data_IF_202506305204
#
_entry.id   IF_202506305204
#
_cell.length_a   1.000
_cell.length_b   1.000
_cell.length_c   1.000
_cell.angle_alpha   90.00
_cell.angle_beta   90.00
_cell.angle_gamma   90.00
#
_symmetry.space_group_name_H-M   'P 1'
#
loop_
_entity.id
_entity.type
_entity.pdbx_description
1 polymer ?
#
# COMPACT_ATOMS: atom_id res chain seq x y z
N UNK A 1 -3.08 11.18 -12.66
CA UNK A 1 -4.53 10.43 -12.76
C UNK A 1 -4.95 10.63 -14.04
N UNK A 2 -5.08 8.87 -14.31
CA UNK A 2 -5.51 8.43 -15.69
C UNK A 2 -6.99 9.03 -15.86
N UNK A 3 -7.36 8.88 -17.43
CA UNK A 3 -8.49 9.88 -17.57
C UNK A 3 -10.24 9.37 -17.88
N UNK A 4 -10.00 8.39 -16.61
CA UNK A 4 -11.12 7.77 -16.26
C UNK A 4 -12.10 8.35 -15.50
N UNK A 5 -12.40 9.67 -15.27
CA UNK A 5 -13.73 10.28 -14.61
C UNK A 5 -14.69 10.38 -15.19
N UNK A 6 -15.34 9.16 -16.14
CA UNK A 6 -16.67 9.42 -16.51
C UNK A 6 -17.39 7.56 -16.43
N UNK A 7 -16.82 6.60 -16.52
CA UNK A 7 -17.35 5.85 -16.58
C UNK A 7 -17.58 5.03 -15.00
N UNK A 8 -18.49 4.24 -14.81
CA UNK A 8 -18.63 3.43 -13.68
C UNK A 8 -17.85 2.07 -13.50
N UNK A 9 -17.87 1.63 -12.42
CA UNK A 9 -17.37 0.31 -12.37
C UNK A 9 -18.25 -0.89 -13.04
N UNK A 10 -19.59 -0.55 -13.23
CA UNK A 10 -20.48 -1.55 -14.21
C UNK A 10 -20.31 -1.45 -16.14
N UNK A 11 -19.62 -0.02 -16.23
CA UNK A 11 -20.04 0.28 -17.72
C UNK A 11 -18.07 -0.06 -17.88
N UNK A 12 -17.10 0.09 -17.01
CA UNK A 12 -15.78 -0.30 -17.40
C UNK A 12 -15.58 -1.63 -17.26
N UNK A 13 -16.72 -2.34 -16.70
CA UNK A 13 -16.86 -4.18 -17.02
C UNK A 13 -17.54 -4.66 -18.01
N UNK A 14 -18.25 -3.96 -18.40
CA UNK A 14 -18.75 -4.26 -19.66
C UNK A 14 -20.09 -4.78 -19.53
N UNK A 15 -20.59 -4.71 -18.02
CA UNK A 15 -21.45 -6.11 -17.81
C UNK A 15 -22.84 -5.05 -17.56
N UNK A 16 -24.09 -5.27 -17.73
CA UNK A 16 -25.30 -4.98 -18.09
C UNK A 16 -25.99 -4.49 -16.83
N UNK A 17 -27.29 -4.03 -17.28
CA UNK A 17 -28.29 -3.72 -16.02
C UNK A 17 -28.58 -5.16 -15.29
N UNK A 18 -28.67 -4.52 -13.63
CA UNK A 18 -29.23 -5.95 -12.88
C UNK A 18 -28.44 -6.69 -12.30
N UNK A 19 -26.68 -6.38 -12.57
CA UNK A 19 -25.80 -7.22 -11.98
C UNK A 19 -26.05 -6.42 -10.44
N UNK A 20 -25.58 -5.04 -10.81
CA UNK A 20 -25.84 -4.35 -8.99
C UNK A 20 -26.43 -4.72 -8.23
N UNK A 21 -28.32 -4.89 -8.46
CA UNK A 21 -29.01 -5.30 -7.69
C UNK A 21 -28.77 -6.73 -7.47
N UNK A 22 -28.40 -7.44 -8.08
CA UNK A 22 -27.93 -8.84 -8.14
C UNK A 22 -26.86 -8.73 -6.43
N UNK A 23 -26.12 -8.22 -6.81
CA UNK A 23 -24.78 -7.95 -5.70
C UNK A 23 -25.41 -7.44 -4.24
N UNK A 24 -26.81 -6.46 -4.58
CA UNK A 24 -26.85 -5.49 -3.53
C UNK A 24 -27.90 -6.64 -2.62
N UNK A 25 -29.13 -7.69 -3.31
CA UNK A 25 -29.85 -8.44 -2.99
C UNK A 25 -28.98 -9.58 -2.18
N UNK A 26 -27.78 -10.36 -2.82
CA UNK A 26 -26.74 -11.14 -2.28
C UNK A 26 -26.61 -10.62 -0.99
N UNK A 27 -25.99 -9.19 -0.84
CA UNK A 27 -25.43 -8.67 0.58
C UNK A 27 -26.61 -8.99 1.52
N UNK A 28 -27.87 -8.45 1.32
CA UNK A 28 -29.33 -8.07 1.77
C UNK A 28 -29.79 -9.18 2.78
N UNK A 29 -29.40 -10.61 2.01
CA UNK A 29 -29.97 -11.94 2.15
C UNK A 29 -28.86 -13.13 3.05
N UNK A 30 -27.45 -12.24 3.26
CA UNK A 30 -26.56 -13.02 4.52
C UNK A 30 -26.20 -11.88 5.25
N UNK A 31 -27.31 -10.49 5.47
CA UNK A 31 -26.74 -9.75 6.42
C UNK A 31 -27.79 -9.30 6.60
N UNK A 32 -29.17 -10.25 7.05
CA UNK A 32 -30.62 -9.74 7.65
C UNK A 32 -30.13 -8.88 8.69
N UNK A 33 -31.13 -7.46 8.59
CA UNK A 33 -31.08 -6.87 9.31
C UNK A 33 -30.18 -5.76 9.73
N UNK A 34 -28.96 -5.58 8.73
CA UNK A 34 -27.71 -4.79 8.78
C UNK A 34 -28.28 -3.83 7.75
N UNK A 35 -27.72 -2.55 7.73
CA UNK A 35 -28.24 -1.24 7.26
C UNK A 35 -26.75 -1.69 6.19
N UNK A 36 -27.45 -1.51 4.82
CA UNK A 36 -26.55 -1.55 3.42
C UNK A 36 -26.23 -0.41 2.55
N UNK A 37 -25.44 -0.30 2.72
CA UNK A 37 -25.10 1.74 2.32
C UNK A 37 -23.99 1.33 0.97
N UNK A 38 -23.91 1.99 -0.63
CA UNK A 38 -23.05 2.04 -0.97
C UNK A 38 -22.44 3.03 -0.69
N UNK A 39 -20.83 2.75 -0.66
CA UNK A 39 -20.26 4.18 -0.23
C UNK A 39 -20.09 5.13 -1.63
N UNK A 40 -19.83 6.18 -1.19
CA UNK A 40 -19.71 7.43 -2.30
C UNK A 40 -19.09 7.16 -3.30
N UNK A 41 -17.81 6.80 -2.66
CA UNK A 41 -16.57 6.65 -3.51
C UNK A 41 -16.30 5.25 -3.75
N UNK A 42 -16.41 4.87 -5.09
CA UNK A 42 -16.49 3.76 -5.34
C UNK A 42 -14.66 3.13 -6.28
N UNK A 43 -14.09 2.54 -6.01
CA UNK A 43 -12.74 2.15 -6.84
C UNK A 43 -13.12 1.46 -7.92
N UNK A 44 -12.00 2.08 -9.10
CA UNK A 44 -12.24 1.50 -10.45
C UNK A 44 -11.92 0.07 -10.48
N UNK A 45 -11.48 -0.82 -9.13
CA UNK A 45 -11.30 -2.16 -9.48
C UNK A 45 -12.07 -2.88 -8.55
N UNK A 46 -13.56 -2.37 -8.27
CA UNK A 46 -14.33 -3.00 -7.37
C UNK A 46 -15.25 -2.01 -7.07
N UNK A 47 -16.65 -2.73 -6.90
CA UNK A 47 -18.18 -2.35 -6.38
C UNK A 47 -18.11 -2.58 -4.67
N UNK A 48 -18.14 -1.58 -4.06
CA UNK A 48 -17.79 -1.51 -2.30
C UNK A 48 -19.42 -0.95 -1.70
N UNK A 49 -19.38 -2.10 -0.91
CA UNK A 49 -20.86 -1.66 0.07
C UNK A 49 -20.49 -1.50 1.55
N UNK A 50 -20.93 -0.46 2.22
CA UNK A 50 -20.99 -0.74 3.62
C UNK A 50 -21.90 -1.63 4.26
N UNK A 51 -21.72 -2.22 5.37
CA UNK A 51 -22.43 -2.86 6.01
C UNK A 51 -22.54 -2.44 8.00
N UNK A 52 -23.61 -1.80 8.51
CA UNK A 52 -23.61 -1.19 9.33
C UNK A 52 -24.91 -2.04 10.29
N UNK A 53 -24.33 -2.92 11.13
CA UNK A 53 -25.10 -3.87 12.58
C UNK A 53 -25.30 -3.00 13.09
N UNK A 54 -26.22 -2.74 13.84
CA UNK A 54 -26.81 -2.65 14.93
C UNK A 54 -25.84 -3.50 16.41
N UNK A 55 -25.38 -2.95 17.10
CA UNK A 55 -24.68 -3.87 18.14
C UNK A 55 -25.36 -4.51 19.30
N UNK A 56 -24.99 -5.94 19.04
CA UNK A 56 -26.16 -6.50 19.29
C UNK A 56 -25.88 -6.52 20.88
N UNK A 57 -27.14 -6.76 21.46
CA UNK A 57 -27.02 -6.78 23.32
C UNK A 57 -26.78 -8.47 23.38
N UNK A 58 -25.71 -8.51 24.04
CA UNK A 58 -25.71 -10.24 24.21
C UNK A 58 -26.72 -10.28 25.48
N UNK A 59 -27.89 -10.95 24.96
CA UNK A 59 -28.45 -11.86 26.20
C UNK A 59 -27.73 -12.52 26.83
N UNK A 60 -26.90 -12.38 28.09
CA UNK A 60 -26.06 -13.00 29.02
C UNK A 60 -27.29 -13.76 29.93
N UNK A 61 -27.29 -14.83 29.38
CA UNK A 61 -27.96 -16.01 30.05
C UNK A 61 -27.10 -16.79 31.66
N UNK A 62 -27.17 -15.70 31.95
CA UNK A 62 -26.35 -16.16 33.77
C UNK A 62 -27.54 -15.53 34.75
N UNK A 63 -28.49 -16.26 35.13
CA UNK A 63 -29.56 -15.76 36.29
C UNK A 63 -27.95 -15.99 37.61
N UNK A 64 -28.43 -14.40 38.21
CA UNK A 64 -28.56 -14.19 39.60
C UNK A 64 -28.66 -12.78 39.80
N UNK A 65 -29.41 -12.26 40.97
CA UNK A 65 -29.00 -11.88 42.14
C UNK A 65 -27.96 -10.24 41.83
N UNK A 66 -28.45 -9.47 42.02
CA UNK A 66 -28.22 -8.00 43.10
C UNK A 66 -27.08 -6.77 42.29
N UNK A 67 -27.25 -6.29 41.25
CA UNK A 67 -26.92 -4.89 41.74
C UNK A 67 -27.28 -3.80 40.49
N UNK A 68 -28.49 -2.62 40.85
CA UNK A 68 -28.31 -1.54 40.22
C UNK A 68 -27.17 -0.82 39.64
N UNK A 69 -26.73 -0.93 38.49
CA UNK A 69 -26.25 -0.24 38.04
C UNK A 69 -25.93 -0.30 36.45
N UNK A 70 -26.92 -0.84 35.51
CA UNK A 70 -26.68 -0.93 34.11
C UNK A 70 -26.44 0.05 33.67
N UNK A 71 -24.78 0.62 33.57
CA UNK A 71 -24.04 0.96 32.38
C UNK A 71 -24.54 0.32 30.61
N UNK A 72 -25.42 1.10 30.23
CA UNK A 72 -25.62 0.78 28.90
C UNK A 72 -24.32 0.53 28.24
N UNK A 73 -23.86 -0.77 27.79
CA UNK A 73 -22.54 -0.69 26.89
C UNK A 73 -23.30 -0.11 25.58
N UNK A 74 -23.30 1.03 25.48
CA UNK A 74 -23.61 1.18 23.74
C UNK A 74 -22.29 0.88 23.28
N UNK A 75 -22.21 -0.46 22.77
CA UNK A 75 -21.00 -0.86 21.44
C UNK A 75 -21.12 -0.42 20.32
N UNK A 76 -20.46 0.45 19.88
CA UNK A 76 -20.55 1.18 18.97
C UNK A 76 -20.65 0.01 17.34
N UNK A 77 -21.46 0.39 16.98
CA UNK A 77 -22.04 0.07 15.32
C UNK A 77 -20.96 -1.29 14.65
N UNK A 78 -21.27 -2.55 14.71
CA UNK A 78 -20.12 -3.25 13.50
C UNK A 78 -19.91 -3.08 12.33
N UNK A 79 -19.05 -1.78 11.57
CA UNK A 79 -19.19 -2.08 10.62
C UNK A 79 -18.08 -2.98 9.38
N UNK A 80 -18.64 -3.22 8.47
CA UNK A 80 -18.00 -3.79 7.45
C UNK A 80 -17.81 -3.22 6.34
N UNK A 81 -16.96 -3.72 5.22
CA UNK A 81 -17.53 -3.54 3.70
C UNK A 81 -17.11 -4.99 3.26
N UNK A 82 -18.21 -5.05 2.55
CA UNK A 82 -18.35 -6.22 1.16
C UNK A 82 -17.41 -5.66 -0.17
N UNK A 83 -16.28 -6.22 -0.54
CA UNK A 83 -15.86 -5.62 -2.02
C UNK A 83 -16.33 -6.90 -2.89
N UNK A 84 -16.71 -6.29 -3.93
CA UNK A 84 -17.33 -7.42 -5.41
C UNK A 84 -16.20 -7.13 -6.45
N UNK A 85 -15.40 -7.92 -6.68
CA UNK A 85 -14.37 -7.67 -7.57
C UNK A 85 -14.03 -8.83 -9.16
N UNK A 86 -13.84 -8.62 -9.90
CA UNK A 86 -13.62 -9.07 -11.17
C UNK A 86 -12.41 -10.24 -11.23
N UNK A 87 -12.25 -11.28 -11.43
CA UNK A 87 -11.26 -11.97 -11.29
C UNK A 87 -9.65 -11.62 -11.81
N UNK A 88 -10.08 -10.79 -12.49
CA UNK A 88 -8.85 -9.95 -12.94
C UNK A 88 -8.00 -8.71 -12.04
N UNK A 89 -9.27 -8.60 -11.06
CA UNK A 89 -8.77 -7.69 -10.10
C UNK A 89 -9.22 -8.62 -8.27
N UNK A 90 -8.86 -9.95 -8.64
CA UNK A 90 -9.53 -10.34 -7.49
C UNK A 90 -7.93 -10.14 -6.14
N UNK A 91 -8.53 -10.29 -4.85
CA UNK A 91 -7.85 -10.27 -4.13
C UNK A 91 -7.28 -11.61 -3.50
N UNK A 92 -5.78 -11.42 -3.19
CA UNK A 92 -5.36 -12.93 -2.67
C UNK A 92 -5.21 -12.97 -1.79
N UNK A 93 -6.23 -13.82 -0.87
CA UNK A 93 -6.69 -13.99 0.77
C UNK A 93 -5.33 -14.20 1.43
N UNK A 94 -4.37 -15.01 0.90
CA UNK A 94 -3.13 -15.70 1.80
C UNK A 94 -2.12 -14.31 1.78
N UNK A 95 -2.32 -13.41 0.89
CA UNK A 95 -1.47 -11.77 0.45
C UNK A 95 -2.29 -10.81 2.07
N UNK A 96 -3.79 -10.96 1.78
CA UNK A 96 -4.05 -9.87 2.84
C UNK A 96 -4.12 -10.66 4.04
N UNK A 97 -4.23 -11.94 4.50
CA UNK A 97 -4.28 -12.72 6.04
C UNK A 97 -2.21 -12.42 6.72
N UNK A 98 -1.13 -12.35 5.34
CA UNK A 98 0.07 -11.98 5.53
C UNK A 98 0.09 -10.68 6.42
N UNK A 99 -0.60 -9.42 5.24
CA UNK A 99 -0.69 -8.34 5.56
C UNK A 99 -1.04 -8.31 7.03
N UNK A 100 -2.08 -8.62 7.47
CA UNK A 100 -2.82 -8.89 9.56
C UNK A 100 -1.49 -9.08 9.77
N UNK A 101 -1.00 -10.21 9.20
CA UNK A 101 -0.06 -11.08 10.20
C UNK A 101 1.34 -9.90 10.41
N UNK A 102 1.59 -9.59 9.50
CA UNK A 102 2.96 -8.40 9.60
C UNK A 102 2.50 -6.99 10.48
N UNK A 103 1.70 -6.41 9.65
CA UNK A 103 1.17 -5.51 10.36
C UNK A 103 -0.01 -4.99 11.00
N UNK A 104 -0.30 -6.46 11.84
CA UNK A 104 -1.42 -6.00 12.71
C UNK A 104 -2.73 -5.05 12.69
N UNK A 105 -3.33 -4.24 13.03
CA UNK A 105 -4.24 -3.82 13.24
C UNK A 105 -4.18 -2.64 11.99
N UNK A 106 -3.11 -2.23 11.77
CA UNK A 106 -2.73 -1.53 10.31
C UNK A 106 -2.83 -2.06 8.84
N UNK A 107 -3.81 -3.35 9.01
CA UNK A 107 -4.09 -3.96 7.74
C UNK A 107 -5.72 -4.46 8.16
N UNK A 108 -6.52 -4.45 7.07
CA UNK A 108 -7.45 -4.90 7.30
C UNK A 108 -8.30 -6.77 7.11
N UNK A 109 -9.10 -6.62 8.08
CA UNK A 109 -9.20 -8.51 8.26
C UNK A 109 -9.98 -8.48 6.91
N UNK A 110 -9.40 -9.66 6.07
CA UNK A 110 -10.59 -9.81 4.92
C UNK A 110 -10.56 -11.74 5.23
N UNK A 111 -11.95 -11.84 4.15
CA UNK A 111 -12.14 -13.38 4.20
C UNK A 111 -13.01 -13.22 3.14
N UNK A 112 -13.15 -14.17 1.87
CA UNK A 112 -13.82 -14.51 0.86
C UNK A 112 -14.96 -14.60 1.26
N UNK A 113 -16.34 -14.10 0.70
CA UNK A 113 -17.95 -14.91 0.50
C UNK A 113 -17.95 -15.77 -0.85
N UNK A 114 -18.90 -16.51 -0.13
CA UNK A 114 -19.57 -17.35 -1.94
C UNK A 114 -21.04 -16.84 -1.76
N UNK A 115 -21.22 -15.79 -2.44
CA UNK A 115 -22.18 -15.91 -2.70
C UNK A 115 -23.00 -16.39 -4.40
N UNK A 116 -22.28 -16.91 -5.13
CA UNK A 116 -22.76 -17.91 -5.72
C UNK A 116 -22.70 -16.97 -7.16
N UNK A 117 -22.02 -15.70 -7.22
CA UNK A 117 -21.99 -14.81 -8.41
C UNK A 117 -21.46 -15.11 -9.89
N UNK A 118 -22.89 -14.45 -10.77
CA UNK A 118 -22.11 -15.14 -12.20
C UNK A 118 -20.99 -14.73 -12.52
N UNK A 119 -20.79 -15.18 -13.84
CA UNK A 119 -19.17 -14.67 -14.57
C UNK A 119 -18.06 -14.23 -13.74
N UNK A 120 -17.62 -15.20 -12.75
CA UNK A 120 -16.20 -14.91 -12.36
C UNK A 120 -16.18 -13.68 -10.89
N UNK A 121 -17.23 -13.44 -10.66
CA UNK A 121 -17.56 -12.09 -10.02
C UNK A 121 -17.07 -12.38 -8.35
N UNK A 122 -15.98 -12.51 -7.77
CA UNK A 122 -15.48 -12.80 -6.35
C UNK A 122 -16.44 -11.55 -5.33
N UNK A 123 -16.57 -12.02 -4.08
CA UNK A 123 -16.37 -10.97 -3.20
C UNK A 123 -16.10 -11.05 -1.95
N UNK A 124 -15.73 -10.64 -1.10
CA UNK A 124 -14.61 -10.45 0.03
C UNK A 124 -15.16 -9.22 0.61
N UNK A 125 -15.40 -10.04 2.21
CA UNK A 125 -15.50 -8.89 3.27
C UNK A 125 -14.29 -8.27 3.76
N UNK A 126 -14.12 -6.90 4.64
CA UNK A 126 -13.36 -6.59 4.99
C UNK A 126 -14.04 -5.97 6.11
N UNK A 127 -12.89 -5.70 7.29
CA UNK A 127 -12.72 -4.64 8.01
C UNK A 127 -12.85 -3.34 7.89
N UNK A 128 -13.92 -2.26 8.16
CA UNK A 128 -13.82 -1.41 7.62
C UNK A 128 -12.51 -0.46 8.64
N UNK A 129 -11.77 -0.29 8.01
CA UNK A 129 -10.72 0.79 8.75
C UNK A 129 -11.09 2.34 9.29
N UNK A 130 -10.78 2.84 10.40
CA UNK A 130 -10.75 3.90 10.97
C UNK A 130 -9.77 5.01 10.26
N UNK A 131 -10.22 6.24 10.45
CA UNK A 131 -9.04 7.13 9.73
C UNK A 131 -9.99 7.87 8.57
N UNK A 132 -9.38 8.58 8.33
CA UNK A 132 -9.64 9.66 7.20
C UNK A 132 -8.13 9.35 6.06
N UNK A 133 -8.21 9.18 5.28
CA UNK A 133 -7.07 9.09 4.38
C UNK A 133 -6.31 10.66 4.26
N UNK A 134 -4.82 10.41 4.26
CA UNK A 134 -3.98 11.43 4.31
C UNK A 134 -3.65 12.54 2.80
N UNK A 135 -4.33 11.64 1.85
CA UNK A 135 -4.72 12.79 0.70
C UNK A 135 -5.54 13.54 0.50
N UNK A 136 -6.45 12.92 1.59
CA UNK A 136 -7.47 14.87 1.99
C UNK A 136 -7.27 15.49 3.43
N UNK A 137 -6.06 14.91 3.73
CA UNK A 137 -5.58 16.03 4.81
C UNK A 137 -4.11 16.55 4.74
N UNK A 138 -3.70 16.17 3.57
CA UNK A 138 -2.10 16.84 2.78
C UNK A 138 -2.07 18.11 3.08
N UNK A 139 -1.40 18.74 3.32
CA UNK A 139 -1.04 20.41 3.31
C UNK A 139 -0.62 21.19 1.64
N UNK A 140 -0.90 21.43 1.00
CA UNK A 140 -0.51 21.94 -0.04
C UNK A 140 -0.02 23.66 -0.46
N UNK A 141 1.01 23.56 0.87
CA UNK A 141 1.69 24.80 1.16
C UNK A 141 3.32 24.43 1.14
N UNK A 142 4.38 24.89 0.26
CA UNK A 142 5.62 25.20 1.01
C UNK A 142 6.26 25.27 2.59
N UNK A 143 5.46 25.95 2.90
CA UNK A 143 5.64 26.12 4.41
C UNK A 143 4.37 25.63 4.85
N UNK A 144 5.19 24.89 6.17
CA UNK A 144 4.48 24.24 7.45
C UNK A 144 4.35 25.42 8.29
N UNK A 145 3.30 25.54 9.23
CA UNK A 145 2.95 26.48 10.37
C UNK A 145 3.49 25.33 11.40
N UNK A 146 3.84 25.53 12.98
CA UNK A 146 4.21 24.74 14.14
C UNK A 146 3.16 23.63 14.11
N UNK A 147 2.02 23.59 14.06
CA UNK A 147 1.01 22.72 14.21
C UNK A 147 0.99 21.98 13.25
N UNK A 148 1.37 22.28 11.87
CA UNK A 148 1.41 21.52 10.98
C UNK A 148 2.63 20.48 10.76
N UNK A 149 3.78 21.16 11.09
CA UNK A 149 5.29 20.72 11.23
C UNK A 149 4.83 19.84 12.28
N UNK A 150 3.87 19.60 13.72
CA UNK A 150 4.17 18.83 14.55
C UNK A 150 3.51 17.45 14.22
N UNK A 151 2.38 17.85 13.33
CA UNK A 151 1.18 16.71 12.70
C UNK A 151 2.00 16.22 11.84
N UNK A 152 2.83 16.47 10.84
CA UNK A 152 3.78 15.88 9.77
C UNK A 152 4.42 14.73 10.87
N UNK A 153 5.28 15.66 11.84
CA UNK A 153 6.37 14.50 12.56
C UNK A 153 5.61 12.99 13.22
N UNK A 154 4.21 13.38 13.58
CA UNK A 154 4.07 12.74 14.25
C UNK A 154 3.36 11.46 13.37
N UNK A 155 2.91 12.10 11.72
CA UNK A 155 2.93 11.13 10.80
C UNK A 155 4.14 10.07 10.39
N UNK A 156 5.33 10.78 10.52
CA UNK A 156 6.68 10.42 9.68
C UNK A 156 6.90 9.36 10.83
N UNK A 157 6.63 9.69 12.74
CA UNK A 157 6.93 8.82 13.74
C UNK A 157 6.21 7.25 13.17
N UNK A 158 4.80 7.99 13.50
CA UNK A 158 3.88 6.83 12.73
C UNK A 158 4.28 5.91 11.92
N UNK A 159 4.68 6.50 10.51
CA UNK A 159 5.12 5.78 9.45
C UNK A 159 6.27 4.59 9.69
N UNK A 160 7.55 5.29 10.10
CA UNK A 160 8.60 4.72 10.53
C UNK A 160 7.83 3.53 11.31
N UNK A 161 7.20 3.21 12.55
CA UNK A 161 6.71 2.34 13.39
C UNK A 161 6.28 1.53 12.70
N UNK A 162 5.03 1.66 11.73
CA UNK A 162 4.15 0.62 10.82
C UNK A 162 5.65 0.10 9.42
N UNK A 163 6.25 0.59 8.94
CA UNK A 163 6.99 -0.03 7.98
C UNK A 163 8.20 -0.71 9.17
N UNK A 164 8.59 -0.46 9.82
CA UNK A 164 9.41 -1.19 10.87
C UNK A 164 9.16 -3.01 11.05
N UNK A 165 7.18 -2.87 10.75
CA UNK A 165 7.08 -3.99 11.25
C UNK A 165 7.42 -5.01 10.37
N UNK A 166 7.40 -4.82 8.91
CA UNK A 166 8.12 -5.91 7.69
C UNK A 166 9.44 -6.05 7.80
N UNK A 167 10.40 -5.35 8.34
CA UNK A 167 11.43 -5.68 9.04
C UNK A 167 11.81 -6.37 9.90
N UNK A 168 10.91 -6.83 11.06
CA UNK A 168 10.79 -7.60 12.47
C UNK A 168 10.59 -8.50 12.11
N UNK A 169 8.86 -8.77 11.15
CA UNK A 169 8.99 -10.48 11.16
C UNK A 169 9.54 -11.09 10.17
N UNK A 170 10.82 -10.35 9.00
CA UNK A 170 11.41 -11.03 8.58
C UNK A 170 12.16 -11.86 9.54
N UNK A 171 12.99 -10.70 10.37
CA UNK A 171 13.81 -11.38 11.59
C UNK A 171 13.51 -12.47 12.42
N UNK A 172 12.18 -12.21 12.85
CA UNK A 172 11.27 -13.48 13.31
C UNK A 172 11.62 -14.70 12.84
N UNK A 173 11.25 -14.76 11.72
CA UNK A 173 11.14 -15.66 10.35
C UNK A 173 12.64 -16.74 10.50
N UNK A 174 13.47 -16.15 10.30
CA UNK A 174 15.17 -16.69 10.07
C UNK A 174 15.22 -17.51 11.13
N UNK A 175 14.42 -18.70 12.05
CA UNK A 175 14.55 -19.42 12.36
C UNK A 175 15.17 -21.11 11.25
N UNK A 176 15.51 -21.25 10.93
CA UNK A 176 16.10 -22.60 9.82
C UNK A 176 16.60 -22.15 8.58
N UNK A 177 17.22 -22.00 8.41
CA UNK A 177 17.68 -22.22 6.69
C UNK A 177 17.28 -23.63 6.63
N UNK A 178 16.51 -24.28 5.81
CA UNK A 178 16.38 -25.39 5.74
C UNK A 178 18.15 -25.94 5.14
N UNK A 179 18.16 -27.05 6.46
CA UNK A 179 19.66 -27.73 5.53
C UNK A 179 19.75 -28.44 4.20
N UNK A 180 20.10 -27.87 3.15
CA UNK A 180 20.35 -28.21 2.56
C UNK A 180 21.35 -29.32 2.20
N UNK A 181 20.89 -30.94 1.93
CA UNK A 181 21.79 -31.92 2.09
C UNK A 181 22.93 -31.75 1.53
N UNK A 182 23.72 -32.55 2.44
CA UNK A 182 25.46 -32.19 2.28
C UNK A 182 25.35 -32.62 0.44
N UNK A 183 24.86 -32.84 -0.52
CA UNK A 183 24.58 -33.81 -1.63
C UNK A 183 24.38 -33.01 -3.46
N UNK A 184 23.65 -31.53 -3.07
CA UNK A 184 23.48 -31.50 -4.00
C UNK A 184 24.78 -30.42 -4.59
N UNK A 185 25.02 -30.35 -6.10
CA UNK A 185 26.30 -29.39 -6.95
C UNK A 185 25.91 -28.55 -6.58
N UNK A 186 26.91 -27.13 -5.96
CA UNK A 186 26.96 -26.16 -5.76
C UNK A 186 26.53 -25.20 -7.02
N UNK A 187 25.17 -24.70 -7.13
CA UNK A 187 25.21 -24.16 -8.49
C UNK A 187 25.19 -22.71 -7.82
N UNK A 188 26.06 -21.83 -8.44
CA UNK A 188 26.59 -20.44 -8.00
C UNK A 188 25.38 -19.62 -7.79
N UNK A 189 24.41 -19.69 -7.35
CA UNK A 189 22.88 -19.50 -7.42
C UNK A 189 23.10 -18.06 -7.45
N UNK A 190 23.90 -16.83 -8.45
CA UNK A 190 23.92 -15.60 -7.90
C UNK A 190 22.13 -14.63 -7.69
N UNK A 191 21.31 -15.18 -7.99
CA UNK A 191 20.15 -14.88 -7.79
C UNK A 191 19.03 -15.73 -6.74
N UNK A 192 19.80 -16.16 -6.11
CA UNK A 192 18.53 -16.78 -4.49
C UNK A 192 17.86 -16.44 -3.85
N UNK A 193 17.83 -14.18 -3.80
CA UNK A 193 17.00 -13.36 -3.37
C UNK A 193 15.93 -13.10 -4.39
N UNK A 194 16.39 -12.69 -5.49
CA UNK A 194 14.70 -12.04 -6.19
C UNK A 194 14.56 -13.63 -6.67
N UNK A 195 14.48 -14.32 -6.45
CA UNK A 195 13.90 -15.78 -6.90
C UNK A 195 12.91 -16.22 -5.71
N UNK A 196 13.00 -15.57 -4.38
CA UNK A 196 12.07 -15.16 -3.57
C UNK A 196 11.01 -14.11 -3.78
N UNK A 197 11.31 -12.83 -4.30
CA UNK A 197 10.62 -12.37 -4.85
C UNK A 197 9.18 -12.70 -5.60
N UNK A 198 7.85 -12.31 -5.28
CA UNK A 198 6.50 -12.53 -5.72
C UNK A 198 6.07 -11.83 -6.87
N UNK A 199 4.57 -12.15 -6.94
CA UNK A 199 4.03 -11.09 -7.97
C UNK A 199 4.44 -10.89 -9.65
N UNK A 200 3.64 -9.71 -10.07
CA UNK A 200 4.23 -8.74 -11.23
C UNK A 200 5.14 -8.47 -11.52
N UNK A 201 5.71 -7.38 -9.91
CA UNK A 201 6.81 -6.48 -10.06
C UNK A 201 7.82 -7.40 -9.42
N UNK A 202 7.90 -8.19 -8.50
CA UNK A 202 8.71 -8.87 -7.85
C UNK A 202 9.64 -10.26 -8.98
N UNK A 203 8.91 -10.77 -9.44
CA UNK A 203 8.98 -11.97 -10.16
C UNK A 203 9.89 -11.27 -11.84
N UNK A 204 9.68 -9.96 -12.02
CA UNK A 204 10.66 -9.23 -12.48
C UNK A 204 11.37 -8.09 -12.78
N UNK A 205 12.15 -7.55 -11.54
CA UNK A 205 12.73 -6.54 -10.88
C UNK A 205 13.54 -6.24 -12.46
N UNK A 206 14.64 -7.64 -12.36
CA UNK A 206 15.86 -7.23 -13.06
C UNK A 206 15.43 -6.84 -15.29
N UNK A 207 14.23 -7.69 -15.42
CA UNK A 207 13.91 -7.12 -16.35
C UNK A 207 13.00 -5.92 -17.21
N UNK A 208 12.80 -5.17 -15.93
CA UNK A 208 11.82 -3.80 -15.47
C UNK A 208 12.95 -2.87 -15.40
N UNK A 209 14.04 -3.53 -14.89
CA UNK A 209 15.10 -2.43 -14.25
C UNK A 209 16.06 -1.93 -15.79
N UNK A 210 16.12 -3.23 -17.17
CA UNK A 210 16.79 -3.80 -17.51
C UNK A 210 16.06 -2.41 -19.03
N UNK A 211 14.65 -2.54 -19.14
CA UNK A 211 13.53 -1.69 -19.99
C UNK A 211 13.89 -0.31 -19.13
N UNK A 212 13.87 -0.23 -17.87
CA UNK A 212 13.84 1.40 -17.92
C UNK A 212 15.68 1.84 -17.88
N UNK A 213 16.63 1.32 -17.89
CA UNK A 213 17.54 1.88 -18.23
C UNK A 213 17.77 1.94 -20.28
N UNK A 214 16.96 1.34 -20.57
CA UNK A 214 16.77 1.62 -22.40
C UNK A 214 15.73 2.53 -22.61
N UNK A 215 14.36 2.71 -21.76
CA UNK A 215 13.78 3.64 -22.70
C UNK A 215 12.92 4.57 -21.86
N UNK A 216 13.38 4.72 -21.04
CA UNK A 216 12.99 6.33 -20.00
C UNK A 216 13.08 7.42 -20.94
N UNK A 217 12.92 8.49 -20.83
CA UNK A 217 12.95 9.64 -21.91
C UNK A 217 14.06 10.25 -21.52
N UNK A 218 14.14 10.58 -20.00
CA UNK A 218 15.64 11.09 -19.54
C UNK A 218 16.86 10.19 -20.08
N UNK A 219 17.43 10.96 -20.31
CA UNK A 219 19.69 10.06 -20.56
C UNK A 219 19.93 10.05 -18.99
N UNK A 220 19.55 10.63 -18.15
CA UNK A 220 20.13 10.79 -16.82
C UNK A 220 19.09 9.81 -15.79
N UNK A 221 17.61 9.56 -16.14
CA UNK A 221 17.29 8.41 -15.62
C UNK A 221 17.50 6.86 -15.93
N UNK A 222 17.76 6.90 -17.19
CA UNK A 222 18.32 6.16 -18.00
C UNK A 222 19.68 5.61 -17.63
N UNK A 223 20.57 6.57 -17.00
CA UNK A 223 22.01 6.12 -16.11
C UNK A 223 21.66 5.35 -15.01
N UNK A 224 20.79 6.18 -14.07
CA UNK A 224 20.83 5.99 -13.14
C UNK A 224 19.93 4.87 -12.35
N UNK A 225 19.17 4.38 -13.70
CA UNK A 225 18.51 3.01 -14.00
C UNK A 225 19.45 1.43 -14.11
N UNK A 226 20.31 2.25 -15.41
CA UNK A 226 21.33 1.49 -15.40
C UNK A 226 22.30 0.88 -14.76
N UNK A 227 22.50 2.19 -13.50
CA UNK A 227 24.04 2.01 -11.94
C UNK A 227 22.89 1.25 -11.00
N UNK A 228 21.53 1.24 -11.12
CA UNK A 228 20.89 0.57 -10.15
C UNK A 228 20.56 -0.80 -10.27
N UNK A 229 20.51 -1.41 -11.42
CA UNK A 229 20.62 -2.50 -12.31
C UNK A 229 21.71 -3.52 -11.93
N UNK A 230 23.12 -2.48 -12.33
CA UNK A 230 24.76 -3.16 -12.04
C UNK A 230 24.64 -3.46 -10.54
N UNK A 231 23.80 -2.97 -9.69
CA UNK A 231 23.55 -2.90 -8.29
C UNK A 231 23.33 -4.14 -7.64
N UNK A 232 22.72 -4.53 -8.43
CA UNK A 232 21.32 -5.45 -7.80
C UNK A 232 21.75 -6.49 -6.94
N UNK A 233 23.27 -7.57 -7.07
CA UNK A 233 23.74 -8.21 -6.47
C UNK A 233 24.16 -7.81 -5.37
N UNK A 234 24.24 -6.37 -4.43
CA UNK A 234 24.45 -6.15 -3.11
C UNK A 234 23.08 -6.27 -2.59
N UNK A 235 22.06 -6.75 -2.63
CA UNK A 235 20.85 -7.41 -2.40
C UNK A 235 20.86 -8.91 -1.90
N UNK A 236 22.03 -9.30 -2.18
CA UNK A 236 22.11 -10.86 -1.64
C UNK A 236 22.06 -10.88 -0.55
N UNK A 237 20.92 -11.66 0.32
CA UNK A 237 20.80 -11.82 1.56
C UNK A 237 20.44 -10.84 2.53
N UNK A 238 19.62 -10.14 1.73
CA UNK A 238 18.83 -8.65 2.18
C UNK A 238 17.50 -9.41 2.14
N UNK A 239 17.01 -8.80 3.79
CA UNK A 239 15.35 -9.61 3.82
C UNK A 239 14.41 -9.06 2.53
N UNK A 240 13.53 -10.01 2.03
CA UNK A 240 12.58 -10.11 1.64
C UNK A 240 11.35 -10.50 2.44
N UNK A 241 10.22 -9.38 2.33
CA UNK A 241 9.46 -8.54 3.40
C UNK A 241 7.82 -8.32 2.62
N UNK A 242 6.93 -8.36 3.25
CA UNK A 242 5.66 -8.15 2.58
C UNK A 242 5.72 -6.38 2.45
N UNK A 243 5.49 -6.33 0.98
CA UNK A 243 5.48 -4.50 1.06
C UNK A 243 4.30 -4.21 0.01
N UNK A 244 3.73 -3.25 0.42
CA UNK A 244 2.51 -2.80 0.09
C UNK A 244 1.95 -2.85 -1.26
N UNK A 245 3.27 -2.54 -2.15
CA UNK A 245 2.47 -2.60 -3.62
C UNK A 245 2.17 -1.34 -4.05
N UNK A 246 1.28 -0.36 -3.73
CA UNK A 246 0.43 0.54 -3.73
C UNK A 246 0.77 1.72 -2.40
N UNK A 247 1.61 1.98 -2.13
CA UNK A 247 1.89 2.86 -0.49
C UNK A 247 1.45 4.48 -1.50
N UNK A 248 0.63 5.03 -1.35
CA UNK A 248 -0.11 6.25 -1.80
C UNK A 248 -0.88 6.97 -0.87
N UNK A 249 -0.80 8.40 -0.88
CA UNK A 249 -1.62 9.06 0.30
C UNK A 249 -2.97 8.57 0.15
N UNK A 250 -3.90 8.45 -0.19
CA UNK A 250 -4.90 7.77 -0.87
C UNK A 250 -4.85 6.74 0.28
N UNK A 251 -4.44 5.81 0.28
CA UNK A 251 -4.22 4.51 0.82
C UNK A 251 -3.76 3.98 2.05
N UNK A 252 -3.43 5.61 2.73
CA UNK A 252 -3.01 5.37 4.17
C UNK A 252 -3.89 6.26 5.13
N UNK A 253 -4.79 5.54 5.76
CA UNK A 253 -5.63 6.23 6.80
C UNK A 253 -4.86 6.83 8.21
N UNK A 254 -5.19 7.97 8.68
CA UNK A 254 -4.93 8.73 9.82
C UNK A 254 -5.64 9.17 10.47
N UNK A 255 -5.62 9.60 12.14
CA UNK A 255 -6.33 10.12 12.87
C UNK A 255 -6.37 11.12 12.34
N UNK A 256 -7.25 12.22 12.37
CA UNK A 256 -7.52 13.59 11.41
C UNK A 256 -6.86 14.76 12.87
N UNK A 257 -6.62 14.30 14.20
CA UNK A 257 -6.47 15.50 15.06
C UNK A 257 -5.15 14.68 15.36
N UNK A 258 -4.54 13.89 15.27
CA UNK A 258 -2.79 13.52 15.50
C UNK A 258 -2.42 13.29 14.56
N UNK A 259 -2.65 12.77 13.54
CA UNK A 259 -2.25 12.38 12.65
C UNK A 259 -0.94 11.12 12.44
N UNK A 260 -1.57 10.07 13.37
CA UNK A 260 -1.33 8.62 13.53
C UNK A 260 -1.94 8.36 12.51
N UNK A 261 -1.18 6.86 11.96
CA UNK A 261 -1.34 6.04 11.16
C UNK A 261 -2.65 5.62 11.81
N UNK A 262 -4.13 4.84 11.48
CA UNK A 262 -4.77 4.07 11.98
C UNK A 262 -4.86 3.03 11.13
N UNK A 263 -4.64 3.17 9.80
CA UNK A 263 -4.46 1.94 8.68
C UNK A 263 -3.91 2.29 7.36
N UNK A 264 -3.55 1.14 6.75
CA UNK A 264 -3.24 1.18 5.40
C UNK A 264 -4.20 0.07 4.40
N UNK A 265 -4.73 0.37 3.57
CA UNK A 265 -5.66 -0.35 2.68
C UNK A 265 -5.38 -0.74 1.31
N UNK A 266 -5.90 -1.30 0.84
CA UNK A 266 -5.84 -1.33 -0.42
C UNK A 266 -4.37 -2.60 -0.89
N UNK A 267 -3.95 -3.86 0.09
CA UNK A 267 -3.24 -4.80 0.10
C UNK A 267 -3.40 -5.55 -1.49
N UNK A 268 -4.55 -5.23 -2.37
CA UNK A 268 -4.42 -6.09 -3.79
C UNK A 268 -3.34 -6.14 -4.60
N UNK A 269 -2.19 -4.75 -4.39
CA UNK A 269 -0.81 -5.12 -5.06
C UNK A 269 0.34 -5.54 -4.64
N UNK A 270 0.09 -5.98 -2.97
CA UNK A 270 1.12 -6.01 -2.52
C UNK A 270 1.83 -7.62 -2.74
N UNK A 271 2.77 -7.36 -2.33
CA UNK A 271 4.14 -8.48 -2.94
C UNK A 271 5.19 -8.82 -1.97
N UNK A 272 5.93 -9.93 -1.94
CA UNK A 272 7.06 -9.91 -1.18
C UNK A 272 8.04 -9.34 -1.96
N UNK A 273 8.55 -8.67 -1.04
CA UNK A 273 9.84 -7.96 -2.16
C UNK A 273 10.92 -7.31 -1.24
N UNK A 274 12.34 -7.33 -1.57
CA UNK A 274 13.39 -6.69 -0.39
C UNK A 274 12.40 -5.53 0.41
N UNK A 275 12.96 -5.16 1.50
CA UNK A 275 12.53 -4.04 2.73
C UNK A 275 13.11 -3.05 1.89
N UNK A 276 11.91 -2.09 1.90
CA UNK A 276 12.21 -0.37 1.73
C UNK A 276 12.02 -0.24 0.17
N UNK A 277 11.95 -1.24 -0.90
CA UNK A 277 10.88 -0.95 -2.27
C UNK A 277 9.54 0.02 -2.09
N UNK A 278 8.60 -0.29 -1.02
CA UNK A 278 7.94 0.81 -0.79
C UNK A 278 7.98 2.09 0.16
N UNK A 279 9.28 2.24 0.12
CA UNK A 279 9.76 4.12 0.68
C UNK A 279 9.42 4.85 -0.22
N UNK A 280 8.95 4.67 -1.28
CA UNK A 280 8.44 5.74 -2.30
C UNK A 280 7.17 6.45 -1.45
N UNK A 281 6.35 5.80 -0.54
CA UNK A 281 5.46 6.37 -0.09
C UNK A 281 6.05 7.38 1.36
N UNK A 282 7.48 7.12 2.05
CA UNK A 282 7.88 8.69 2.53
C UNK A 282 7.49 9.61 1.94
N UNK A 283 7.76 9.87 0.44
CA UNK A 283 7.81 11.01 -0.14
C UNK A 283 6.99 11.94 -0.08
N UNK A 284 5.57 11.19 -0.15
CA UNK A 284 4.58 12.01 0.09
C UNK A 284 4.38 12.66 1.32
N UNK A 285 5.35 11.94 1.99
CA UNK A 285 4.86 13.01 3.37
C UNK A 285 5.76 14.26 3.85
N UNK A 286 6.67 14.19 2.49
CA UNK A 286 7.79 15.34 2.36
C UNK A 286 7.18 16.37 1.31
N UNK A 287 6.30 16.22 0.64
CA UNK A 287 5.80 17.19 -0.13
C UNK A 287 4.38 16.50 -0.38
N UNK A 288 4.44 17.59 -2.06
CA UNK A 288 3.04 17.26 -2.43
C UNK A 288 2.73 17.67 -3.93
N UNK A 289 2.02 17.41 -4.88
CA UNK A 289 1.74 17.18 -5.98
C UNK A 289 0.75 18.78 -6.31
N UNK A 290 1.51 20.14 -7.02
CA UNK A 290 0.81 21.01 -7.33
C UNK A 290 0.54 20.90 -8.53
N UNK A 291 -1.77 20.50 -8.61
CA UNK A 291 -1.85 20.79 -9.62
C UNK A 291 -2.08 22.13 -10.72
N UNK A 292 -1.71 23.05 -9.70
CA UNK A 292 -2.29 24.73 -9.97
C UNK A 292 -1.04 25.04 -11.50
N UNK A 293 -0.44 24.48 -11.63
CA UNK A 293 0.47 24.85 -13.02
C UNK A 293 0.44 24.18 -13.43
N UNK A 294 -0.10 25.39 -15.09
CA UNK A 294 -0.65 24.86 -16.08
C UNK A 294 0.28 24.07 -17.30
N UNK A 295 1.60 23.91 -17.33
CA UNK A 295 2.47 23.01 -17.89
C UNK A 295 2.01 21.42 -17.60
N UNK A 296 2.33 21.17 -16.15
CA UNK A 296 2.21 19.47 -15.84
C UNK A 296 2.11 19.94 -14.55
N UNK A 297 1.51 18.50 -13.55
CA UNK A 297 1.42 18.48 -12.10
C UNK A 297 3.29 18.51 -11.67
N UNK A 298 3.48 18.98 -10.81
CA UNK A 298 4.76 18.97 -10.10
C UNK A 298 4.44 18.84 -9.09
N UNK A 299 5.89 17.86 -8.38
CA UNK A 299 6.04 17.54 -6.89
C UNK A 299 6.63 18.84 -6.61
N UNK A 300 6.69 19.27 -4.87
CA UNK A 300 7.12 20.36 -4.33
C UNK A 300 7.47 19.71 -2.94
N UNK A 301 8.48 19.57 -2.31
CA UNK A 301 8.94 19.31 -1.29
C UNK A 301 9.05 20.75 0.01
N UNK A 302 8.24 20.03 0.76
CA UNK A 302 8.06 21.40 1.95
C UNK A 302 9.56 22.07 2.26
N UNK A 303 9.87 23.31 2.46
CA UNK A 303 10.71 23.54 3.03
C UNK A 303 11.98 22.99 4.16
N UNK A 304 11.13 22.41 4.90
CA UNK A 304 11.65 21.55 5.75
C UNK A 304 11.97 19.68 5.52
N UNK A 305 11.56 19.37 4.37
CA UNK A 305 11.60 18.07 3.83
C UNK A 305 12.87 17.15 4.07
N UNK A 306 14.18 17.72 4.19
CA UNK A 306 15.28 17.19 4.84
C UNK A 306 14.73 17.05 6.21
N UNK A 307 14.47 17.70 6.85
CA UNK A 307 14.54 17.64 8.28
C UNK A 307 13.61 16.45 8.37
N UNK A 308 12.45 16.22 8.08
CA UNK A 308 11.39 15.40 7.72
C UNK A 308 12.09 14.17 7.62
N UNK A 309 13.03 14.13 6.50
CA UNK A 309 13.38 12.92 6.03
C UNK A 309 15.00 12.38 7.27
N UNK A 310 15.33 12.93 7.36
CA UNK A 310 16.50 12.66 8.53
C UNK A 310 15.64 12.30 9.60
N UNK A 311 14.58 12.96 10.22
CA UNK A 311 13.86 12.33 11.43
C UNK A 311 12.98 10.93 11.22
N UNK A 312 12.59 10.81 9.77
CA UNK A 312 12.19 9.36 9.47
C UNK A 312 13.05 8.30 10.13
N UNK A 313 14.23 8.37 9.18
CA UNK A 313 15.53 7.54 9.24
C UNK A 313 15.70 7.55 11.28
N UNK A 314 15.55 8.09 11.52
CA UNK A 314 16.19 8.19 13.31
C UNK A 314 15.06 7.77 13.54
N UNK A 315 13.86 7.71 13.64
CA UNK A 315 12.53 6.74 14.14
C UNK A 315 12.94 5.75 13.51
N UNK A 316 12.99 5.52 12.47
CA UNK A 316 13.12 3.59 11.57
C UNK A 316 14.17 3.15 12.48
N UNK A 317 15.10 3.43 12.80
CA UNK A 317 16.39 2.71 13.36
C UNK A 317 15.98 2.51 15.10
N UNK A 318 14.93 3.37 15.37
CA UNK A 318 14.54 3.35 16.85
C UNK A 318 13.84 1.68 16.77
N UNK A 319 12.86 1.85 15.82
CA UNK A 319 12.34 0.83 15.98
C UNK A 319 13.09 -0.50 15.22
N UNK A 320 13.59 -0.25 14.18
CA UNK A 320 14.58 -1.47 13.68
C UNK A 320 16.14 -1.28 13.70
N UNK A 321 16.90 -1.31 14.87
CA UNK A 321 18.35 -0.77 14.46
C UNK A 321 19.15 -1.67 14.18
N UNK A 322 19.13 -2.86 14.07
CA UNK A 322 20.08 -3.93 13.06
C UNK A 322 19.72 -3.25 11.65
N UNK A 323 19.24 -2.56 11.02
CA UNK A 323 18.84 -2.23 9.88
C UNK A 323 19.72 -0.93 9.38
N UNK A 324 20.31 -0.10 10.42
CA UNK A 324 21.13 0.27 10.90
C UNK A 324 22.33 0.59 9.60
N UNK A 325 23.32 -0.66 9.89
CA UNK A 325 24.21 -1.32 9.23
C UNK A 325 24.08 -1.49 7.67
N UNK A 326 23.14 -1.79 7.63
CA UNK A 326 22.37 -1.98 5.79
C UNK A 326 21.82 -0.67 4.94
N UNK A 327 22.27 0.46 5.27
CA UNK A 327 21.37 1.50 5.19
C UNK A 327 21.45 1.89 3.32
N UNK A 328 23.06 1.65 2.69
CA UNK A 328 23.71 1.36 1.70
C UNK A 328 22.39 0.37 0.60
N UNK A 329 21.67 -0.93 1.54
CA UNK A 329 21.32 -1.87 0.76
C UNK A 329 19.71 -0.90 0.59
N UNK A 330 19.20 -0.37 1.49
CA UNK A 330 18.28 -0.29 2.33
C UNK A 330 17.73 0.91 0.58
N UNK A 331 18.29 2.00 0.57
CA UNK A 331 18.62 3.20 -0.04
C UNK A 331 18.06 2.47 -1.83
N UNK A 332 19.34 1.53 -1.67
CA UNK A 332 19.39 0.55 -3.36
C UNK A 332 18.01 -0.12 -3.32
N UNK A 333 17.19 -0.67 -2.37
CA UNK A 333 15.84 -1.14 -2.57
C UNK A 333 15.19 0.18 -2.78
N UNK A 334 14.76 1.22 -2.18
CA UNK A 334 14.04 2.35 -2.30
C UNK A 334 14.21 2.97 -3.62
N UNK A 335 15.46 2.94 -4.09
CA UNK A 335 15.86 3.13 -5.78
C UNK A 335 15.07 2.47 -6.43
N UNK A 336 14.94 1.17 -6.37
CA UNK A 336 14.13 -0.14 -6.82
C UNK A 336 12.70 0.37 -6.93
N UNK A 337 12.26 0.32 -6.23
CA UNK A 337 11.11 0.65 -5.40
C UNK A 337 10.63 1.89 -6.63
N UNK A 338 11.05 3.44 -5.92
CA UNK A 338 10.84 4.55 -6.67
C UNK A 338 10.94 4.33 -8.61
N UNK A 339 11.87 3.24 -8.99
CA UNK A 339 11.80 3.25 -10.44
C UNK A 339 10.80 2.23 -10.89
N UNK A 340 9.98 1.08 -10.31
CA UNK A 340 9.35 0.10 -10.31
C UNK A 340 7.84 0.65 -10.68
N UNK A 341 7.50 1.81 -9.36
CA UNK A 341 6.34 2.52 -9.21
C UNK A 341 6.20 3.68 -10.14
N UNK A 342 7.31 4.61 -10.51
CA UNK A 342 7.14 5.86 -10.85
C UNK A 342 7.52 5.52 -12.50
N UNK A 343 8.45 5.01 -12.83
CA UNK A 343 8.51 4.34 -13.91
C UNK A 343 8.29 3.67 -14.97
N UNK A 344 6.83 3.11 -15.07
CA UNK A 344 6.17 2.45 -15.68
C UNK A 344 4.73 2.74 -15.62
N UNK A 345 3.86 2.97 -16.53
CA UNK A 345 2.59 3.72 -16.76
C UNK A 345 1.72 2.42 -15.93
N UNK A 346 0.26 3.14 -15.55
CA UNK A 346 -0.31 2.18 -15.05
C UNK A 346 -1.74 1.74 -16.42
N UNK A 347 -1.58 0.93 -17.37
CA UNK A 347 -2.39 0.94 -17.95
C UNK A 347 -3.67 -0.46 -17.73
N UNK A 348 -4.68 0.37 -17.00
CA UNK A 348 -5.66 -0.72 -16.75
C UNK A 348 -5.23 -2.06 -15.36
N UNK A 349 -4.25 -2.19 -14.65
CA UNK A 349 -3.51 -3.01 -14.06
C UNK A 349 -2.39 -4.21 -15.21
N UNK A 350 -2.14 -3.43 -16.40
CA UNK A 350 -0.81 -3.66 -16.76
C UNK A 350 0.28 -2.89 -16.46
N UNK A 351 1.07 -3.11 -16.00
CA UNK A 351 2.54 -2.40 -15.70
C UNK A 351 3.47 -2.38 -16.44
N UNK A 352 3.46 -2.44 -17.81
CA UNK A 352 4.40 -2.79 -18.85
C UNK A 352 4.86 -2.00 -19.59
N UNK A 353 4.42 -0.66 -19.36
CA UNK A 353 4.49 0.30 -20.62
C UNK A 353 5.42 1.41 -19.79
N UNK A 354 6.77 1.54 -20.05
CA UNK A 354 7.60 2.65 -19.52
C UNK A 354 6.86 4.30 -20.26
N UNK A 355 6.91 5.28 -18.84
CA UNK A 355 6.41 6.27 -18.87
C UNK A 355 6.63 7.23 -19.93
N UNK A 356 6.27 7.78 -20.41
CA UNK A 356 6.70 8.60 -21.47
C UNK A 356 5.98 10.16 -21.11
N UNK A 357 6.93 11.67 -21.60
CA UNK A 357 6.22 13.15 -21.47
C UNK A 357 5.23 13.33 -21.84
N UNK A 358 4.84 12.81 -22.54
CA UNK A 358 3.14 12.95 -23.34
C UNK A 358 2.18 12.65 -22.31
N UNK A 359 2.09 11.31 -22.41
CA UNK A 359 0.82 10.41 -21.34
C UNK A 359 0.97 10.54 -19.67
N UNK A 360 2.17 10.68 -18.94
CA UNK A 360 2.65 10.09 -17.98
C UNK A 360 3.22 11.10 -17.00
N UNK A 361 3.37 12.64 -16.92
CA UNK A 361 4.01 13.24 -16.52
C UNK A 361 4.06 13.90 -15.61
N UNK A 362 2.55 12.96 -14.63
CA UNK A 362 2.85 13.04 -12.90
C UNK A 362 4.34 12.42 -12.52
N UNK A 363 3.81 11.47 -13.01
CA UNK A 363 4.83 10.01 -12.69
C UNK A 363 6.38 10.28 -13.10
N UNK A 364 6.56 11.21 -14.43
CA UNK A 364 8.06 11.41 -14.90
C UNK A 364 8.50 12.74 -13.55
N UNK A 365 7.55 13.41 -13.85
CA UNK A 365 7.90 14.29 -12.51
C UNK A 365 8.16 14.07 -10.71
N UNK A 366 7.68 12.74 -10.30
CA UNK A 366 7.69 12.48 -9.12
C UNK A 366 9.23 11.44 -9.26
N UNK A 367 9.19 11.10 -10.33
CA UNK A 367 10.33 9.89 -10.88
C UNK A 367 11.84 10.92 -11.15
N UNK A 368 11.41 11.97 -11.09
CA UNK A 368 13.20 12.86 -11.46
C UNK A 368 13.25 13.36 -9.92
N UNK A 369 12.16 14.13 -9.59
CA UNK A 369 12.42 14.56 -7.90
C UNK A 369 12.38 13.45 -7.09
N UNK A 370 12.07 12.34 -7.35
CA UNK A 370 12.57 11.16 -6.07
C UNK A 370 14.17 10.49 -6.17
N UNK A 371 14.14 11.14 -7.21
CA UNK A 371 16.15 10.20 -7.53
C UNK A 371 17.03 11.34 -7.48
N UNK A 372 16.54 12.62 -7.81
CA UNK A 372 17.69 13.70 -7.30
C UNK A 372 17.93 14.01 -5.68
N UNK A 373 17.37 13.21 -5.04
CA UNK A 373 18.11 13.66 -3.68
C UNK A 373 19.38 12.75 -3.21
N UNK A 374 20.54 11.99 -3.56
CA UNK A 374 20.99 11.66 -3.16
C UNK A 374 22.07 12.42 -3.87
N UNK A 375 21.90 14.07 -4.95
CA UNK A 375 23.59 14.63 -5.55
C UNK A 375 23.68 15.12 -4.40
N UNK A 376 23.03 15.81 -3.43
CA UNK A 376 22.90 17.00 -2.21
C UNK A 376 23.71 16.27 -0.95
N UNK A 377 24.35 15.04 -0.34
CA UNK A 377 24.35 14.51 0.60
C UNK A 377 26.22 14.45 0.45
#
# INVERSE_FOLDING_TARGET
MSSNLQLSFWEMMGVEDGWREGCLRAVRDCHVGARIEELEHQGGCSFTVLIVRAGSEREGKIADAISRDSVRSDRAPETRIIQFRPEKHGLDLRIAQAATETYGHFAPKSRGLNFGLPNGLQAFELEMMRGTPFSRCQRRSLRLDPEAWGRQLNLIRSFAAVIAKAWLASSQTSHSPRRTRADSPIIDDSDTLLSQCTGKVGANITSKLHRLARYLPDAALRRRAANTLSRLSELKGYPVVLNHGDLIPSNILIDPDTWEITGIIDWAEAEWLPFGMCLYGLEHFLGFLDYTITSAPKFQYYYGAERLRKFFWEELWIHAPAMKERMKVVRLAGDIGVFLWYGYAWDEGAIDRVVNEVDDKQELDCLRRFLERDVRT
#
